data_IF_200465277183
#
_entry.id   IF_200465277183
#
_cell.length_a   1.000
_cell.length_b   1.000
_cell.length_c   1.000
_cell.angle_alpha   90.00
_cell.angle_beta   90.00
_cell.angle_gamma   90.00
#
_symmetry.space_group_name_H-M   'P 1'
#
loop_
_entity.id
_entity.type
_entity.pdbx_description
1 polymer ?
#
# COMPACT_ATOMS: atom_id res chain seq x y z
N UNK A 1 -8.99 -4.67 23.95
CA UNK A 1 -8.30 -3.63 24.26
C UNK A 1 -6.51 -3.52 23.04
N UNK A 2 -6.08 -4.54 22.88
CA UNK A 2 -5.22 -4.38 21.72
C UNK A 2 -5.40 -3.77 20.30
N UNK A 3 -7.19 -3.36 19.92
CA UNK A 3 -7.19 -3.03 18.93
C UNK A 3 -7.38 -1.23 18.48
N UNK A 4 -7.42 -0.69 19.82
CA UNK A 4 -7.16 0.94 19.88
C UNK A 4 -5.98 1.25 20.07
N UNK A 5 -5.41 0.60 20.65
CA UNK A 5 -3.78 0.72 20.88
C UNK A 5 -2.81 0.51 19.53
N UNK A 6 -3.53 -0.59 18.58
CA UNK A 6 -2.94 -0.84 17.39
C UNK A 6 -3.62 0.30 15.85
N UNK A 7 -4.92 0.87 16.45
CA UNK A 7 -5.20 2.12 15.78
C UNK A 7 -4.09 3.17 16.05
N UNK A 8 -3.87 3.79 17.00
CA UNK A 8 -2.91 4.83 17.45
C UNK A 8 -2.05 4.67 17.22
N UNK A 9 -1.07 3.63 17.48
CA UNK A 9 0.17 3.27 16.84
C UNK A 9 0.34 3.37 15.03
N UNK A 10 -0.44 2.84 14.19
CA UNK A 10 -0.68 2.73 13.20
C UNK A 10 -0.52 4.19 12.22
N UNK A 11 -1.87 5.03 12.90
CA UNK A 11 -2.05 6.03 12.85
C UNK A 11 -0.97 7.58 13.09
N UNK A 12 -0.17 7.01 14.17
CA UNK A 12 0.90 7.74 14.36
C UNK A 12 2.21 7.87 13.47
N UNK A 13 2.37 6.35 13.05
CA UNK A 13 3.59 5.93 11.75
C UNK A 13 3.17 6.56 10.44
N UNK A 14 2.04 6.34 10.15
CA UNK A 14 1.38 6.92 9.27
C UNK A 14 1.89 8.39 8.98
N UNK A 15 1.19 9.22 9.55
CA UNK A 15 1.12 10.52 10.07
C UNK A 15 2.30 10.96 10.25
N UNK A 16 3.08 10.37 10.90
CA UNK A 16 4.79 10.50 10.71
C UNK A 16 5.24 10.65 9.53
N UNK A 17 5.21 9.70 8.63
CA UNK A 17 5.94 9.63 7.75
C UNK A 17 5.23 10.66 6.25
N UNK A 18 3.86 11.24 6.55
CA UNK A 18 3.33 11.89 5.82
C UNK A 18 4.14 13.61 5.85
N UNK A 19 4.12 13.58 7.12
CA UNK A 19 4.49 14.77 7.98
C UNK A 19 6.05 15.15 7.07
N UNK A 20 6.87 14.15 7.50
CA UNK A 20 7.82 13.80 6.91
C UNK A 20 8.34 14.18 5.69
N UNK A 21 7.19 13.60 4.79
CA UNK A 21 7.29 13.89 3.21
C UNK A 21 6.64 14.63 2.73
N UNK A 22 6.13 16.23 3.27
CA UNK A 22 6.06 17.06 3.03
C UNK A 22 7.51 18.10 2.79
N UNK A 23 8.11 17.99 4.16
CA UNK A 23 9.20 18.69 4.00
C UNK A 23 10.70 17.90 3.03
N UNK A 24 10.64 16.90 3.02
CA UNK A 24 11.37 15.93 2.17
C UNK A 24 10.66 15.12 0.86
N UNK A 25 10.40 15.66 0.37
CA UNK A 25 9.27 15.18 -1.08
C UNK A 25 9.94 14.07 -1.64
N UNK A 26 11.31 14.24 -1.96
CA UNK A 26 11.99 12.70 -2.61
C UNK A 26 12.21 11.78 -1.78
N UNK A 27 12.62 12.39 -0.34
CA UNK A 27 12.54 11.11 0.85
C UNK A 27 11.86 10.21 1.48
N UNK A 28 10.69 10.84 1.36
CA UNK A 28 8.85 11.00 1.87
C UNK A 28 8.70 10.35 0.72
N UNK A 29 8.74 10.09 -0.74
CA UNK A 29 8.24 9.23 -1.58
C UNK A 29 8.68 7.73 -1.53
N UNK A 30 9.98 7.79 -1.24
CA UNK A 30 10.40 6.59 -1.26
C UNK A 30 10.36 5.75 -0.02
N UNK A 31 10.08 6.73 1.22
CA UNK A 31 9.72 6.10 2.52
C UNK A 31 8.16 5.62 2.47
N UNK A 32 7.22 6.29 1.68
CA UNK A 32 5.88 6.19 1.44
C UNK A 32 6.17 5.17 0.24
N UNK A 33 6.62 4.80 -0.16
CA UNK A 33 7.08 3.73 -1.09
C UNK A 33 7.09 2.17 -0.75
N UNK A 34 7.53 1.94 0.98
CA UNK A 34 7.81 0.87 1.33
C UNK A 34 6.36 0.26 1.82
N UNK A 35 6.05 -0.56 1.91
CA UNK A 35 4.27 -1.50 2.30
C UNK A 35 4.25 -1.17 3.80
N UNK A 36 4.46 -0.06 4.04
CA UNK A 36 4.57 0.18 5.82
C UNK A 36 3.03 -0.66 6.01
N UNK A 37 1.95 -0.36 5.47
CA UNK A 37 0.37 -0.67 5.90
C UNK A 37 1.06 -2.45 5.97
N UNK A 38 1.44 -2.70 4.70
CA UNK A 38 1.76 -4.22 5.11
C UNK A 38 2.82 -5.13 6.01
N UNK A 39 3.45 -4.21 6.16
CA UNK A 39 4.76 -4.66 7.42
C UNK A 39 4.26 -4.44 8.92
N UNK A 40 3.26 -3.70 9.02
CA UNK A 40 2.48 -3.28 10.14
C UNK A 40 1.52 -4.29 10.59
N UNK A 41 1.11 -4.72 9.51
CA UNK A 41 -0.07 -6.14 9.34
C UNK A 41 0.74 -6.96 9.92
N UNK A 42 1.44 -7.81 9.27
CA UNK A 42 2.80 -8.60 9.42
C UNK A 42 3.39 -8.06 11.29
N UNK A 43 3.48 -7.37 11.38
CA UNK A 43 3.99 -7.34 13.20
C UNK A 43 3.01 -7.49 13.75
N UNK A 44 1.73 -6.78 13.64
CA UNK A 44 0.54 -7.09 14.77
C UNK A 44 0.04 -8.34 14.46
N UNK A 45 -0.24 -9.13 13.46
CA UNK A 45 -0.36 -10.76 12.96
C UNK A 45 0.90 -11.64 13.69
N UNK A 46 1.56 -11.44 13.71
CA UNK A 46 3.30 -11.91 14.44
C UNK A 46 3.01 -11.61 16.25
N UNK A 47 2.83 -10.20 16.59
CA UNK A 47 2.31 -9.91 17.99
C UNK A 47 0.98 -10.77 18.29
N UNK A 48 -0.27 -11.15 17.54
CA UNK A 48 -1.31 -11.96 18.47
C UNK A 48 -1.06 -12.99 18.06
N UNK A 49 -0.09 -13.43 17.98
CA UNK A 49 0.45 -15.04 17.54
C UNK A 49 -0.10 -16.16 16.18
N UNK A 50 -0.01 -15.57 15.23
CA UNK A 50 -0.52 -15.66 14.04
C UNK A 50 1.10 -16.78 13.47
N UNK A 51 0.46 -17.78 12.48
CA UNK A 51 0.85 -18.88 12.67
C UNK A 51 2.07 -18.67 11.36
N UNK A 52 3.60 -19.57 11.28
CA UNK A 52 4.46 -18.56 10.01
C UNK A 52 3.15 -18.95 8.78
N UNK A 53 2.54 -19.90 8.52
CA UNK A 53 1.59 -20.14 7.63
C UNK A 53 1.08 -18.83 7.06
N UNK A 54 -0.11 -18.39 8.08
CA UNK A 54 -0.50 -17.33 7.78
C UNK A 54 0.42 -15.83 7.78
N UNK A 55 1.65 -15.56 8.48
CA UNK A 55 2.42 -14.63 7.90
C UNK A 55 2.71 -14.84 6.45
N UNK A 56 3.36 -15.84 6.56
CA UNK A 56 4.09 -16.36 4.47
C UNK A 56 2.64 -16.25 3.63
N UNK A 57 1.34 -16.45 3.50
CA UNK A 57 0.16 -16.03 2.99
C UNK A 57 0.09 -15.05 2.51
N UNK A 58 0.20 -14.14 3.57
CA UNK A 58 0.08 -12.84 3.67
C UNK A 58 0.98 -11.92 3.18
N UNK A 59 2.45 -12.04 3.48
CA UNK A 59 3.52 -11.57 2.25
C UNK A 59 3.23 -12.39 0.96
N UNK A 60 2.88 -13.42 0.57
CA UNK A 60 2.86 -13.64 -0.75
C UNK A 60 1.47 -13.12 -0.80
N UNK A 61 0.59 -12.71 -0.61
CA UNK A 61 -0.50 -12.02 -1.26
C UNK A 61 -0.49 -10.77 -1.41
N UNK A 62 0.44 -10.31 -0.43
CA UNK A 62 1.30 -8.42 -0.56
C UNK A 62 2.27 -8.62 -2.09
N UNK A 63 3.10 -9.34 -2.29
CA UNK A 63 3.74 -9.65 -3.39
C UNK A 63 3.12 -9.72 -4.45
N UNK A 64 2.30 -10.52 -4.88
CA UNK A 64 1.32 -10.24 -5.49
C UNK A 64 0.34 -9.52 -6.38
N UNK A 65 -0.10 -8.43 -4.96
CA UNK A 65 -1.16 -7.63 -5.27
C UNK A 65 -0.07 -6.44 -5.53
N UNK A 66 1.49 -6.24 -5.43
CA UNK A 66 2.04 -5.14 -5.24
C UNK A 66 2.51 -4.57 -6.87
N UNK A 67 2.16 -5.61 -7.88
CA UNK A 67 2.85 -4.86 -9.67
C UNK A 67 1.32 -4.13 -9.60
N UNK A 68 0.17 -4.51 -9.37
CA UNK A 68 -0.71 -3.92 -9.80
C UNK A 68 -1.43 -2.21 -8.94
N UNK A 69 -0.35 -2.56 -7.61
CA UNK A 69 -0.66 -1.43 -7.04
C UNK A 69 0.60 0.02 -7.17
N UNK A 70 1.70 -1.04 -7.87
CA UNK A 70 2.86 0.12 -8.38
C UNK A 70 2.18 0.63 -9.90
N UNK A 71 1.43 -0.26 -10.81
CA UNK A 71 0.65 0.68 -11.79
C UNK A 71 -0.09 1.57 -11.36
N UNK A 72 -1.05 1.52 -10.13
CA UNK A 72 -2.06 2.39 -9.80
C UNK A 72 -1.30 4.11 -9.87
N UNK A 73 -0.14 3.58 -8.78
CA UNK A 73 0.69 4.50 -8.49
C UNK A 73 1.21 5.56 -10.19
N UNK A 74 1.61 4.94 -10.76
CA UNK A 74 2.14 4.97 -12.22
C UNK A 74 1.07 5.77 -12.90
N UNK A 75 -0.38 5.59 -13.32
CA UNK A 75 -1.31 5.79 -13.68
C UNK A 75 -1.21 7.46 -13.11
N UNK A 76 -1.39 7.53 -11.72
CA UNK A 76 -2.00 8.43 -10.51
C UNK A 76 -0.29 9.52 -11.02
N UNK A 77 0.72 9.14 -11.22
CA UNK A 77 1.93 10.28 -11.57
C UNK A 77 1.48 10.50 -13.29
N UNK A 78 1.39 10.15 -13.77
CA UNK A 78 0.81 10.55 -15.42
C UNK A 78 -0.58 11.59 -15.53
N UNK A 79 -1.29 11.04 -14.86
CA UNK A 79 -2.15 11.52 -14.80
C UNK A 79 -2.22 13.00 -14.34
N UNK A 80 -1.49 13.50 -12.68
CA UNK A 80 -0.90 14.29 -12.46
C UNK A 80 -0.01 15.30 -13.28
N UNK A 81 0.55 14.59 -14.60
CA UNK A 81 1.65 15.00 -15.28
C UNK A 81 1.07 15.87 -16.11
N UNK A 82 -0.23 15.13 -16.72
CA UNK A 82 -1.32 15.50 -17.99
C UNK A 82 -2.01 17.02 -17.37
N UNK A 83 -1.52 17.41 -16.33
CA UNK A 83 -2.98 18.36 -15.10
C UNK A 83 -4.22 17.40 -14.81
N UNK A 84 -4.31 16.17 -14.51
CA UNK A 84 -5.33 16.20 -14.45
C UNK A 84 -5.99 16.30 -13.07
N UNK A 85 -7.05 15.71 -11.96
CA UNK A 85 -7.40 16.18 -10.90
C UNK A 85 -6.82 15.22 -10.07
N UNK A 86 -6.24 15.38 -8.96
CA UNK A 86 -5.48 14.09 -8.37
C UNK A 86 -7.06 13.12 -8.00
N UNK A 87 -8.36 13.30 -7.56
CA UNK A 87 -9.24 11.97 -7.91
C UNK A 87 -9.84 11.54 -9.12
N UNK A 88 -9.77 12.63 -10.55
CA UNK A 88 -9.52 11.36 -11.79
C UNK A 88 -8.57 10.41 -11.67
N UNK A 89 -7.45 11.08 -11.04
CA UNK A 89 -6.06 9.84 -11.22
C UNK A 89 -5.85 8.72 -10.50
N UNK A 90 -6.69 8.94 -9.41
CA UNK A 90 -6.70 8.01 -8.37
C UNK A 90 -8.18 7.45 -9.34
N UNK A 91 -8.90 7.28 -9.96
CA UNK A 91 -10.37 6.71 -10.65
C UNK A 91 -9.93 5.77 -11.38
N UNK A 92 -8.69 6.79 -12.36
CA UNK A 92 -8.24 5.68 -13.14
C UNK A 92 -7.25 4.51 -12.96
N UNK A 93 -6.58 4.93 -11.82
CA UNK A 93 -4.85 4.08 -11.18
C UNK A 93 -6.26 2.75 -10.52
N UNK A 94 -7.39 3.18 -9.92
CA UNK A 94 -8.20 1.99 -9.45
C UNK A 94 -8.66 1.38 -10.02
N UNK A 95 -9.37 1.61 -11.42
CA UNK A 95 -9.67 1.21 -12.75
C UNK A 95 -8.83 0.27 -13.35
N UNK A 96 -7.83 0.88 -13.11
CA UNK A 96 -6.60 -0.17 -14.01
C UNK A 96 -6.15 -1.51 -13.13
N UNK A 97 -5.97 -1.06 -11.70
CA UNK A 97 -5.49 -1.77 -10.64
C UNK A 97 -6.50 -2.94 -10.86
N UNK A 98 -8.03 -2.72 -10.76
CA UNK A 98 -8.78 -3.52 -10.65
C UNK A 98 -8.39 -4.73 -11.81
N UNK A 99 -8.33 -3.97 -13.11
CA UNK A 99 -8.22 -5.14 -13.91
C UNK A 99 -6.74 -5.78 -14.40
N UNK A 100 -5.75 -5.06 -13.90
CA UNK A 100 -4.40 -6.09 -13.51
C UNK A 100 -4.48 -6.86 -12.47
N UNK A 101 -5.12 -6.49 -10.97
CA UNK A 101 -5.10 -7.80 -10.29
C UNK A 101 -6.41 -9.04 -10.98
N UNK A 102 -7.48 -8.84 -11.49
CA UNK A 102 -8.22 -9.50 -12.45
C UNK A 102 -7.29 -10.42 -12.96
N UNK A 103 -6.49 -10.04 -14.06
CA UNK A 103 -5.64 -10.36 -15.23
C UNK A 103 -4.28 -11.66 -14.26
N UNK A 104 -3.52 -11.19 -13.39
CA UNK A 104 -2.88 -11.67 -12.29
C UNK A 104 -3.45 -13.04 -11.78
N UNK A 105 -4.87 -12.48 -11.33
CA UNK A 105 -5.36 -14.33 -10.56
C UNK A 105 -6.01 -15.09 -11.87
N UNK A 106 -6.29 -15.12 -13.15
CA UNK A 106 -6.42 -15.49 -14.13
C UNK A 106 -5.12 -16.60 -14.52
N UNK A 107 -4.10 -15.70 -14.67
CA UNK A 107 -2.96 -16.22 -15.07
C UNK A 107 -2.48 -17.36 -13.85
N UNK A 108 -2.91 -17.43 -12.52
CA UNK A 108 -2.24 -17.98 -11.62
C UNK A 108 -3.25 -19.48 -11.18
N UNK A 109 -4.53 -19.17 -12.19
CA UNK A 109 -5.28 -20.61 -11.71
C UNK A 109 -5.12 -21.33 -12.83
#
# INVERSE_FOLDING_TARGET
MHFLVKIIVSALIIGGVTEFAKYYSTLGGFIAALPLISLLSLFWISFEGGSKQELSQFAMGVLYGFPASALLLFIVYIGLKNSFSLSTSILFGIGAWCIAFACQKLFQA
#
